data_IF_564102074359
#
_entry.id   IF_564102074359
#
_cell.length_a   1.000
_cell.length_b   1.000
_cell.length_c   1.000
_cell.angle_alpha   90.00
_cell.angle_beta   90.00
_cell.angle_gamma   90.00
#
_symmetry.space_group_name_H-M   'P 1'
#
loop_
_entity.id
_entity.type
_entity.pdbx_description
1 polymer ?
#
# COMPACT_ATOMS: atom_id res chain seq x y z
N UNK A 1 -1.27 13.52 -12.07
CA UNK A 1 -1.19 14.46 -10.96
C UNK A 1 -0.57 13.76 -9.18
N UNK A 2 -0.31 14.82 -8.74
CA UNK A 2 -0.24 14.41 -7.42
C UNK A 2 -1.33 14.99 -6.14
N UNK A 3 -1.35 13.86 -4.96
CA UNK A 3 -2.64 14.46 -3.92
C UNK A 3 -1.81 14.45 -2.66
N UNK A 4 -1.68 15.70 -2.17
CA UNK A 4 -1.48 15.97 -0.63
C UNK A 4 -2.24 14.96 0.46
N UNK A 5 -1.78 14.33 1.11
CA UNK A 5 -2.62 13.92 2.81
C UNK A 5 -3.04 14.82 3.42
N UNK A 6 -3.58 14.74 4.53
CA UNK A 6 -4.61 15.57 5.35
C UNK A 6 -3.59 16.10 6.36
N UNK A 7 -2.36 15.62 6.74
CA UNK A 7 -1.12 16.41 7.26
C UNK A 7 -0.47 17.46 6.60
N UNK A 8 -0.68 17.51 5.08
CA UNK A 8 0.33 18.29 3.92
C UNK A 8 1.45 17.56 4.09
N UNK A 9 2.26 16.61 4.29
CA UNK A 9 3.55 16.43 4.98
C UNK A 9 3.81 15.16 3.36
N UNK A 10 2.57 14.38 3.23
CA UNK A 10 3.06 13.19 2.28
C UNK A 10 2.51 13.27 0.71
N UNK A 11 2.78 12.98 -0.07
CA UNK A 11 2.39 13.31 -1.91
C UNK A 11 2.11 11.64 -2.14
N UNK A 12 1.02 11.13 -2.80
CA UNK A 12 0.27 10.15 -3.50
C UNK A 12 -0.33 10.49 -4.51
N UNK A 13 -0.07 9.20 -5.55
CA UNK A 13 -0.35 9.57 -6.87
C UNK A 13 -1.91 8.85 -7.23
N UNK A 14 -2.55 8.57 -5.88
CA UNK A 14 -3.62 8.45 -5.65
C UNK A 14 -4.25 9.20 -5.08
N UNK A 15 -5.74 9.53 -5.12
CA UNK A 15 -6.25 10.02 -4.08
C UNK A 15 -6.99 9.50 -2.75
N UNK A 16 -7.45 8.73 -3.13
CA UNK A 16 -7.88 7.13 -2.16
C UNK A 16 -6.85 7.07 -1.04
N UNK A 17 -5.31 7.41 -1.68
CA UNK A 17 -4.42 6.83 -0.44
C UNK A 17 -4.11 8.00 0.66
N UNK A 18 -4.02 9.02 0.03
CA UNK A 18 -4.15 10.35 0.11
C UNK A 18 -5.30 10.84 1.22
N UNK A 19 -6.14 10.67 1.39
CA UNK A 19 -7.76 10.82 2.08
C UNK A 19 -7.07 9.69 3.57
N UNK A 20 -6.37 8.55 3.31
CA UNK A 20 -6.08 7.79 4.50
C UNK A 20 -5.01 8.19 4.88
N UNK A 21 -4.10 8.59 4.36
CA UNK A 21 -2.86 9.11 5.14
C UNK A 21 -2.88 10.08 6.26
N UNK A 22 -2.54 9.46 7.20
CA UNK A 22 -2.31 11.19 8.81
C UNK A 22 -3.81 11.37 8.73
N UNK A 23 -4.91 10.16 8.81
CA UNK A 23 -6.50 10.12 8.82
C UNK A 23 -6.74 9.16 9.89
N UNK A 24 -5.85 8.35 10.55
CA UNK A 24 -6.11 7.34 11.42
C UNK A 24 -6.09 6.05 10.97
N UNK A 25 -5.08 6.01 9.92
CA UNK A 25 -4.50 4.64 9.12
C UNK A 25 -2.83 4.68 9.07
N UNK A 26 -2.45 3.85 9.02
CA UNK A 26 -1.02 3.56 8.71
C UNK A 26 -1.10 2.75 7.74
N UNK A 27 0.32 2.35 6.71
CA UNK A 27 0.45 1.52 5.59
C UNK A 27 0.94 0.61 6.57
N UNK A 28 0.80 -0.85 5.98
CA UNK A 28 1.59 -2.13 6.44
C UNK A 28 2.14 -2.61 5.08
N UNK A 29 3.32 -3.14 4.79
CA UNK A 29 3.96 -4.14 4.54
C UNK A 29 3.02 -5.80 3.96
N UNK A 30 2.59 -6.06 3.23
CA UNK A 30 2.53 -7.12 3.02
C UNK A 30 3.31 -7.99 2.91
N UNK A 31 3.40 -9.50 2.81
CA UNK A 31 4.59 -10.35 2.23
C UNK A 31 3.42 -11.94 2.28
N UNK A 32 3.80 -11.84 0.93
CA UNK A 32 3.19 -13.60 0.86
C UNK A 32 3.77 -14.12 -0.42
N UNK A 33 3.63 -15.33 -0.67
CA UNK A 33 4.09 -16.46 -1.50
C UNK A 33 3.74 -16.12 -2.86
N UNK A 34 4.61 -16.76 -4.16
CA UNK A 34 4.29 -16.52 -4.94
C UNK A 34 2.59 -17.60 -5.61
N UNK A 35 1.86 -16.88 -6.30
CA UNK A 35 0.35 -17.56 -6.23
C UNK A 35 -0.47 -17.77 -5.23
N UNK A 36 -0.19 -16.73 -4.25
CA UNK A 36 -1.22 -16.26 -3.54
C UNK A 36 -2.11 -15.25 -3.50
N UNK A 37 -3.87 -15.54 -3.41
CA UNK A 37 -3.86 -13.67 -3.58
C UNK A 37 -4.02 -13.07 -2.58
N UNK A 38 -3.30 -11.87 -2.50
CA UNK A 38 -3.56 -11.16 -1.70
C UNK A 38 -4.32 -10.11 -1.83
N UNK A 39 -5.22 -10.73 -1.12
CA UNK A 39 -6.78 -9.55 -1.67
C UNK A 39 -6.40 -8.57 -0.14
N UNK A 40 -7.07 -7.36 -0.94
CA UNK A 40 -7.09 -5.82 -0.15
C UNK A 40 -5.56 -5.67 -0.13
N UNK A 41 -4.91 -5.69 -0.66
CA UNK A 41 -3.47 -5.53 -0.86
C UNK A 41 -3.35 -4.69 -2.47
N UNK A 42 -2.62 -3.30 -1.91
CA UNK A 42 -2.87 -2.50 -2.93
C UNK A 42 -1.35 -2.25 -3.59
N UNK A 43 -0.54 -1.76 -4.75
CA UNK A 43 0.42 -2.26 -5.55
C UNK A 43 1.65 -3.89 -4.84
N UNK A 44 0.92 -4.37 -5.48
CA UNK A 44 1.23 -5.84 -5.64
C UNK A 44 2.51 -5.51 -6.78
N UNK A 45 3.45 -6.38 -6.59
CA UNK A 45 4.57 -6.12 -7.47
C UNK A 45 4.24 -7.50 -8.59
N UNK A 46 4.57 -7.40 -10.02
CA UNK A 46 3.82 -7.88 -11.09
C UNK A 46 5.23 -9.37 -10.93
N UNK A 47 5.96 -8.74 -10.82
CA UNK A 47 7.31 -9.39 -10.55
C UNK A 47 7.53 -10.27 -8.99
N UNK A 48 7.85 -11.15 -8.88
CA UNK A 48 8.11 -11.61 -7.32
C UNK A 48 9.69 -11.62 -7.18
N UNK A 49 9.65 -11.28 -5.72
CA UNK A 49 11.09 -10.71 -5.76
C UNK A 49 12.29 -12.05 -5.13
N UNK A 50 13.33 -12.19 -5.08
CA UNK A 50 13.89 -13.43 -5.06
C UNK A 50 13.64 -13.91 -3.72
N UNK A 51 13.50 -15.78 -4.19
CA UNK A 51 12.72 -16.58 -3.51
C UNK A 51 11.53 -16.99 -3.67
N UNK A 52 10.75 -16.30 -5.03
CA UNK A 52 9.38 -16.40 -5.19
C UNK A 52 8.20 -15.84 -4.52
N UNK A 53 8.65 -14.30 -3.77
CA UNK A 53 7.83 -13.72 -2.83
C UNK A 53 7.65 -12.25 -3.07
N UNK A 54 6.14 -12.45 -3.10
CA UNK A 54 5.12 -11.05 -3.46
C UNK A 54 5.35 -10.56 -2.45
N UNK A 55 5.06 -8.99 -3.04
CA UNK A 55 4.75 -7.96 -1.55
C UNK A 55 3.75 -6.99 -2.14
N UNK A 56 3.21 -6.36 -0.94
CA UNK A 56 1.87 -5.05 -1.14
C UNK A 56 2.19 -4.73 -0.37
N UNK A 57 1.13 -3.22 -0.49
CA UNK A 57 0.39 -2.75 0.95
C UNK A 57 -0.78 -2.83 1.30
N UNK A 58 -1.09 -2.32 2.49
CA UNK A 58 -2.20 -2.74 2.85
C UNK A 58 -2.72 -1.39 3.81
N UNK A 59 -3.80 -0.61 3.46
CA UNK A 59 -4.21 0.26 4.53
C UNK A 59 -4.77 -0.20 5.95
N UNK A 60 -4.37 0.17 7.24
CA UNK A 60 -5.41 -0.82 8.75
C UNK A 60 -5.20 0.42 9.42
N UNK A 61 -6.76 0.39 10.25
CA UNK A 61 -6.57 1.44 11.28
C UNK A 61 -5.46 1.60 12.11
N UNK A 62 -4.94 2.95 12.65
CA UNK A 62 -4.69 2.67 13.89
C UNK A 62 -5.04 2.72 15.31
#
# INVERSE_FOLDING_TARGET
>A
MTHKCKSGQHAWLFREDAEKCCNGFRRVLVIGKAGMVMKDCNNVGSEPLPGGVMYGYKWVPV
#
